data_IF_333015571343
#
_entry.id   IF_333015571343
#
_cell.length_a   1.000
_cell.length_b   1.000
_cell.length_c   1.000
_cell.angle_alpha   90.00
_cell.angle_beta   90.00
_cell.angle_gamma   90.00
#
_symmetry.space_group_name_H-M   'P 1'
#
loop_
_entity.id
_entity.type
_entity.pdbx_description
1 polymer ?
#
# COMPACT_ATOMS: atom_id res chain seq x y z
N UNK A 1 13.24 6.57 -60.66
CA UNK A 1 13.17 7.64 -59.61
C UNK A 1 13.72 7.82 -58.59
N UNK A 2 14.51 8.95 -58.06
CA UNK A 2 15.43 8.88 -56.74
C UNK A 2 14.92 9.83 -55.89
N UNK A 3 14.40 8.72 -54.52
CA UNK A 3 14.10 9.18 -53.51
C UNK A 3 14.99 10.05 -52.23
N UNK A 4 14.13 11.12 -51.85
CA UNK A 4 15.03 12.09 -51.65
C UNK A 4 15.82 11.25 -50.05
N UNK A 5 16.49 10.78 -49.70
CA UNK A 5 17.22 9.99 -48.51
C UNK A 5 16.78 11.00 -47.52
N UNK A 6 16.40 12.80 -47.07
CA UNK A 6 16.39 13.47 -46.48
C UNK A 6 14.35 13.10 -45.76
N UNK A 7 13.94 13.47 -47.14
CA UNK A 7 12.21 12.86 -46.97
C UNK A 7 12.34 11.83 -46.28
N UNK A 8 12.74 10.91 -46.65
CA UNK A 8 13.34 9.36 -45.92
C UNK A 8 12.84 9.10 -44.51
N UNK A 9 14.19 10.14 -44.27
CA UNK A 9 14.58 10.37 -42.79
C UNK A 9 13.27 11.14 -41.60
N UNK A 10 13.08 12.21 -42.41
CA UNK A 10 11.82 12.99 -41.28
C UNK A 10 10.48 11.71 -41.51
N UNK A 11 10.17 10.99 -42.60
CA UNK A 11 9.00 9.99 -42.30
C UNK A 11 9.09 9.09 -41.45
N UNK A 12 10.74 8.50 -41.48
CA UNK A 12 10.60 7.56 -40.05
C UNK A 12 10.71 8.13 -38.51
N UNK A 13 11.44 9.49 -38.83
CA UNK A 13 11.75 10.26 -37.24
C UNK A 13 10.43 10.25 -36.49
N UNK A 14 9.38 10.87 -38.03
CA UNK A 14 7.64 10.92 -37.31
C UNK A 14 7.38 9.90 -36.96
N UNK A 15 7.21 8.60 -37.37
CA UNK A 15 6.65 7.30 -37.35
C UNK A 15 7.21 7.03 -35.94
N UNK A 16 8.56 6.77 -35.18
CA UNK A 16 9.07 6.53 -34.19
C UNK A 16 8.84 7.38 -32.81
N UNK A 17 8.01 9.05 -33.36
CA UNK A 17 7.84 9.86 -32.37
C UNK A 17 5.99 9.33 -31.77
N UNK A 18 5.27 8.63 -32.31
CA UNK A 18 4.14 8.30 -31.85
C UNK A 18 3.88 7.57 -30.83
N UNK A 19 5.19 6.55 -31.13
CA UNK A 19 5.22 5.33 -29.70
C UNK A 19 5.60 5.96 -28.19
N UNK A 20 5.48 7.15 -28.33
CA UNK A 20 6.30 7.90 -26.55
C UNK A 20 5.03 8.41 -26.22
N UNK A 21 3.72 8.47 -26.63
CA UNK A 21 2.83 8.46 -25.80
C UNK A 21 2.83 7.21 -24.94
N UNK A 22 3.60 7.00 -24.08
CA UNK A 22 3.69 6.37 -22.81
C UNK A 22 2.16 7.04 -22.17
N UNK A 23 1.28 6.32 -22.16
CA UNK A 23 0.10 6.23 -21.09
C UNK A 23 0.16 6.62 -19.76
N UNK A 24 0.32 7.71 -19.45
CA UNK A 24 0.59 8.37 -17.92
C UNK A 24 -1.18 7.56 -17.56
N UNK A 25 -0.96 6.57 -16.45
CA UNK A 25 -2.04 5.91 -15.76
C UNK A 25 -1.87 7.52 -15.20
N UNK A 26 -3.17 7.99 -14.98
CA UNK A 26 -3.68 9.18 -14.40
C UNK A 26 -3.77 8.69 -13.61
N UNK A 27 -3.04 8.55 -12.40
CA UNK A 27 -2.68 8.70 -10.93
C UNK A 27 -3.92 9.54 -10.41
N UNK A 28 -5.08 9.09 -10.33
CA UNK A 28 -6.30 10.10 -9.54
C UNK A 28 -5.03 10.29 -8.37
N UNK A 29 -5.50 11.32 -7.83
CA UNK A 29 -4.64 11.70 -6.64
C UNK A 29 -5.63 11.53 -5.82
N UNK A 30 -6.62 10.67 -5.30
CA UNK A 30 -7.34 10.71 -4.06
C UNK A 30 -6.90 11.50 -2.67
N UNK A 31 -7.64 12.19 -2.32
CA UNK A 31 -7.21 12.62 -0.86
C UNK A 31 -8.51 12.82 0.18
N UNK A 32 -7.79 12.64 1.25
CA UNK A 32 -8.50 12.46 2.11
C UNK A 32 -10.16 13.13 2.14
N UNK A 33 -10.62 13.79 1.67
CA UNK A 33 -11.89 14.47 1.31
C UNK A 33 -12.30 14.14 0.16
N UNK A 34 -11.54 12.98 -0.27
CA UNK A 34 -12.27 12.59 -1.71
C UNK A 34 -11.64 11.04 -2.24
N UNK A 35 -12.50 10.51 -1.00
CA UNK A 35 -11.93 9.31 -0.85
C UNK A 35 -11.60 8.35 -2.40
N UNK A 36 -11.30 7.43 -2.22
CA UNK A 36 -11.04 6.19 -3.41
C UNK A 36 -12.64 5.33 -3.33
N UNK A 37 -12.93 5.44 -4.84
CA UNK A 37 -14.72 4.90 -5.00
C UNK A 37 -14.02 2.80 -4.44
N UNK A 38 -14.85 2.21 -4.08
CA UNK A 38 -14.96 1.05 -3.30
C UNK A 38 -14.71 0.09 -4.52
N UNK A 39 -14.59 0.26 -5.94
CA UNK A 39 -14.32 -0.29 -7.21
C UNK A 39 -12.95 -0.36 -8.01
N UNK A 40 -12.71 0.93 -6.73
CA UNK A 40 -10.94 1.39 -7.86
C UNK A 40 -10.18 1.19 -6.73
N UNK A 41 -10.68 0.76 -4.89
CA UNK A 41 -9.74 0.01 -3.92
C UNK A 41 -9.40 -1.01 -4.52
N UNK A 42 -7.60 -1.05 -3.80
CA UNK A 42 -6.63 -1.94 -3.52
C UNK A 42 -7.14 -3.39 -2.72
N UNK A 43 -6.77 -4.66 -3.04
CA UNK A 43 -7.21 -5.30 -2.22
C UNK A 43 -6.13 -5.16 -0.96
N UNK A 44 -6.93 -5.69 0.46
CA UNK A 44 -6.53 -5.40 1.48
C UNK A 44 -5.85 -6.72 1.68
N UNK A 45 -4.31 -6.63 2.39
CA UNK A 45 -3.61 -7.52 2.98
C UNK A 45 -3.50 -7.06 4.57
N UNK A 46 -3.63 -8.68 5.51
CA UNK A 46 -3.34 -8.68 6.81
C UNK A 46 -2.32 -8.63 7.32
N UNK A 47 -1.55 -7.76 7.65
CA UNK A 47 -0.18 -8.22 8.67
C UNK A 47 -0.30 -8.98 9.66
N UNK A 48 -0.26 -10.44 9.34
CA UNK A 48 0.01 -11.70 10.19
C UNK A 48 1.12 -11.34 10.61
N UNK A 49 1.47 -11.99 12.14
CA UNK A 49 2.45 -11.88 13.16
C UNK A 49 3.81 -12.84 12.58
N UNK A 50 3.89 -13.27 11.60
CA UNK A 50 4.62 -14.06 10.92
C UNK A 50 5.54 -13.87 9.88
N UNK A 51 4.62 -12.58 8.78
CA UNK A 51 4.95 -12.06 7.91
C UNK A 51 5.38 -10.40 7.79
N UNK A 52 6.54 -10.03 7.38
CA UNK A 52 7.52 -8.66 7.44
C UNK A 52 5.96 -7.36 7.22
N UNK A 53 6.05 -6.79 7.83
CA UNK A 53 4.82 -5.24 7.81
C UNK A 53 4.88 -5.11 6.50
N UNK A 54 3.92 -5.29 5.82
CA UNK A 54 4.17 -5.24 4.57
C UNK A 54 3.39 -3.34 4.04
N UNK A 55 4.42 -2.96 3.52
CA UNK A 55 4.59 -1.54 3.46
C UNK A 55 3.10 -1.79 2.22
N UNK A 56 1.94 -1.76 2.52
CA UNK A 56 1.14 -1.41 2.02
C UNK A 56 0.42 0.11 2.64
N UNK A 57 -0.10 0.78 1.79
CA UNK A 57 -1.24 1.94 2.18
C UNK A 57 -2.14 1.94 1.81
N UNK A 58 -3.26 2.46 3.36
CA UNK A 58 -4.56 2.14 3.32
C UNK A 58 -4.76 3.13 2.19
N UNK A 59 -5.81 2.61 1.10
CA UNK A 59 -6.27 3.63 0.46
C UNK A 59 -7.03 5.24 0.72
N UNK A 60 -6.76 6.34 0.41
CA UNK A 60 -6.92 7.56 0.57
C UNK A 60 -8.33 7.59 1.27
N UNK A 61 -9.03 8.20 2.47
CA UNK A 61 -10.08 8.22 3.13
C UNK A 61 -10.89 7.28 3.80
N UNK A 62 -9.88 6.03 3.94
CA UNK A 62 -10.44 4.38 4.36
C UNK A 62 -9.41 4.49 5.70
N UNK A 63 -10.38 3.67 6.72
CA UNK A 63 -8.90 3.26 7.83
C UNK A 63 -9.15 1.85 7.73
N UNK A 64 -8.07 0.90 8.21
CA UNK A 64 -7.94 0.11 8.15
C UNK A 64 -7.75 -0.19 10.09
N UNK A 65 -8.65 -1.68 10.92
CA UNK A 65 -8.37 -1.56 12.27
C UNK A 65 -8.24 -3.07 12.13
N UNK A 66 -6.93 -3.29 13.01
CA UNK A 66 -6.58 -5.18 12.67
C UNK A 66 -6.32 -5.41 14.02
N UNK A 67 -6.97 -6.75 15.04
CA UNK A 67 -6.90 -7.01 16.46
C UNK A 67 -6.80 -7.78 16.28
N UNK A 68 -5.74 -8.56 17.66
CA UNK A 68 -5.99 -9.37 18.32
C UNK A 68 -6.52 -9.76 19.89
N UNK A 69 -7.45 -9.68 19.19
CA UNK A 69 -8.72 -10.12 20.48
C UNK A 69 -7.94 -10.32 21.90
N UNK A 70 -7.63 -11.93 21.81
CA UNK A 70 -7.23 -12.29 22.89
C UNK A 70 -5.69 -13.10 22.58
N UNK A 71 -4.81 -12.34 23.22
CA UNK A 71 -3.48 -13.54 22.93
C UNK A 71 -2.72 -13.78 24.41
N UNK A 72 -2.33 -14.67 24.15
CA UNK A 72 -1.37 -15.75 25.42
C UNK A 72 -0.22 -15.84 24.74
N UNK A 73 0.78 -15.39 25.79
CA UNK A 73 2.22 -15.27 25.30
C UNK A 73 3.32 -16.25 26.57
N UNK A 74 3.58 -17.28 26.48
CA UNK A 74 4.12 -17.79 27.06
C UNK A 74 5.70 -17.67 26.81
N UNK A 75 6.61 -16.98 27.84
CA UNK A 75 7.64 -17.35 27.92
C UNK A 75 8.59 -17.84 28.67
N UNK A 76 9.59 -18.84 28.45
CA UNK A 76 10.70 -20.15 29.40
C UNK A 76 11.87 -19.64 29.58
N UNK A 77 11.96 -19.13 30.38
CA UNK A 77 13.87 -18.89 30.71
C UNK A 77 14.58 -19.97 31.81
N UNK A 78 15.80 -20.54 31.74
CA UNK A 78 16.30 -21.40 32.41
C UNK A 78 16.14 -21.69 34.25
N UNK A 79 15.66 -20.96 34.50
CA UNK A 79 14.99 -20.42 35.96
C UNK A 79 13.34 -20.56 36.26
N UNK A 80 12.41 -19.85 35.43
CA UNK A 80 11.41 -19.37 35.61
C UNK A 80 10.08 -19.76 33.70
N UNK A 81 9.30 -19.82 34.33
CA UNK A 81 8.32 -19.79 32.88
C UNK A 81 7.08 -18.47 33.67
N UNK A 82 6.91 -17.50 32.42
CA UNK A 82 5.96 -16.31 32.67
C UNK A 82 5.20 -16.28 31.68
N UNK A 83 3.61 -16.14 32.18
CA UNK A 83 2.50 -16.30 30.83
C UNK A 83 2.10 -14.69 30.52
N UNK A 84 1.92 -14.21 29.91
CA UNK A 84 1.20 -13.02 29.64
C UNK A 84 0.33 -13.18 29.17
N UNK A 85 -0.77 -12.77 29.53
CA UNK A 85 -2.06 -12.38 28.62
C UNK A 85 -2.32 -10.87 28.08
N UNK A 86 -2.54 -10.48 26.55
CA UNK A 86 -2.65 -9.66 26.46
C UNK A 86 -4.35 -9.56 25.84
N UNK A 87 -5.18 -8.41 26.10
CA UNK A 87 -6.32 -8.34 25.33
C UNK A 87 -6.02 -7.09 24.32
N UNK A 88 -7.18 -7.33 23.16
CA UNK A 88 -7.49 -6.30 22.42
C UNK A 88 -5.71 -5.52 21.85
N UNK A 89 -4.87 -6.06 21.28
CA UNK A 89 -4.01 -5.58 20.75
C UNK A 89 -3.90 -5.26 19.51
N UNK A 90 -4.06 -4.02 19.06
CA UNK A 90 -4.48 -3.19 17.66
C UNK A 90 -3.87 -2.99 16.97
N UNK A 91 -3.68 -2.52 15.41
CA UNK A 91 -3.44 -1.65 14.57
C UNK A 91 -3.93 -0.85 13.83
N UNK A 92 -4.08 0.07 14.46
CA UNK A 92 -5.27 1.32 13.29
C UNK A 92 -4.34 2.34 12.63
N UNK A 93 -4.57 1.57 11.10
CA UNK A 93 -4.17 2.50 9.42
C UNK A 93 -4.84 3.80 9.55
N UNK A 94 -4.73 4.55 9.05
CA UNK A 94 -5.46 5.27 8.10
C UNK A 94 -5.13 6.42 6.70
N UNK A 95 -5.61 6.13 5.91
CA UNK A 95 -5.13 6.42 4.36
C UNK A 95 -5.48 8.13 4.25
N UNK A 96 -4.01 8.71 4.33
CA UNK A 96 -4.46 10.06 3.73
C UNK A 96 -4.47 10.64 2.48
N UNK A 97 -3.38 9.72 1.61
CA UNK A 97 -3.49 10.23 0.51
C UNK A 97 -3.05 8.19 -0.32
N UNK A 98 -3.18 8.33 -1.43
CA UNK A 98 -2.86 7.11 -1.85
C UNK A 98 -1.36 6.45 -2.07
N UNK A 99 -0.58 7.10 -1.21
CA UNK A 99 0.56 6.67 -1.08
C UNK A 99 1.05 7.00 0.19
N UNK A 100 0.51 7.49 1.45
CA UNK A 100 0.55 7.54 2.78
C UNK A 100 -0.48 7.63 3.81
N UNK A 101 -0.15 6.56 4.74
CA UNK A 101 -1.05 6.02 5.77
C UNK A 101 -0.16 6.33 6.94
N UNK A 102 -0.48 6.64 8.18
CA UNK A 102 0.36 6.98 9.64
C UNK A 102 -0.61 5.69 10.16
N UNK A 103 0.46 4.90 10.70
CA UNK A 103 -0.11 3.84 11.50
C UNK A 103 0.19 3.75 12.89
N UNK A 104 -1.12 3.87 13.86
CA UNK A 104 -1.04 3.37 15.15
C UNK A 104 -1.31 1.99 15.68
N UNK A 105 0.06 2.00 16.97
CA UNK A 105 0.01 0.84 17.39
C UNK A 105 -0.38 1.10 19.17
N UNK A 106 -1.41 0.08 19.52
CA UNK A 106 -1.75 0.19 21.16
C UNK A 106 -1.84 -1.15 21.68
N UNK A 107 -1.43 -0.97 23.01
CA UNK A 107 -1.08 -2.39 23.59
C UNK A 107 -1.82 -1.64 25.11
N UNK A 108 -2.84 -2.62 25.51
CA UNK A 108 -2.95 -2.80 27.08
C UNK A 108 -2.07 -4.15 27.74
N UNK A 109 -2.00 -3.92 28.83
CA UNK A 109 -1.71 -5.15 29.64
C UNK A 109 -2.75 -5.14 30.67
N UNK A 110 -3.01 -6.50 31.13
CA UNK A 110 -3.55 -6.72 32.56
C UNK A 110 -2.46 -7.95 33.13
#
# INVERSE_FOLDING_TARGET
MKVNKFLLSISIVTLTCHSIFAQEMAVKHSKLFKPVPEEHMRDMETDRPNITESTFTVDAGHFQYEADVFKFKSEKDEISSQGTFLVNQANLKFGITNSTDPDYFSNVWI
#
